data_IF_413964876679
#
_entry.id   IF_413964876679
#
_cell.length_a   1.000
_cell.length_b   1.000
_cell.length_c   1.000
_cell.angle_alpha   90.00
_cell.angle_beta   90.00
_cell.angle_gamma   90.00
#
_symmetry.space_group_name_H-M   'P 1'
#
loop_
_entity.id
_entity.type
_entity.pdbx_description
1 polymer ?
#
# COMPACT_ATOMS: atom_id res chain seq x y z
N UNK A 1 -9.20 -15.19 -12.25
CA UNK A 1 -7.84 -15.35 -11.03
C UNK A 1 -8.84 -14.46 -9.70
N UNK A 2 -7.91 -14.59 -8.60
CA UNK A 2 -8.00 -14.18 -7.37
C UNK A 2 -7.01 -12.74 -7.33
N UNK A 3 -7.74 -11.53 -7.10
CA UNK A 3 -7.04 -10.14 -7.16
C UNK A 3 -7.04 -9.42 -6.05
N UNK A 4 -6.00 -9.43 -5.09
CA UNK A 4 -6.33 -8.87 -4.28
C UNK A 4 -5.42 -7.10 -4.94
N UNK A 5 -6.26 -5.92 -4.01
CA UNK A 5 -5.81 -4.56 -4.41
C UNK A 5 -5.77 -3.31 -3.98
N UNK A 6 -4.80 -2.81 -3.43
CA UNK A 6 -5.32 -1.51 -2.97
C UNK A 6 -6.40 -0.88 -2.84
N UNK A 7 -6.91 -0.27 -1.87
CA UNK A 7 -8.67 -0.38 -1.71
C UNK A 7 -8.91 1.02 -2.55
N UNK A 8 -7.62 1.87 -2.27
CA UNK A 8 -7.79 3.67 -2.68
C UNK A 8 -8.13 3.29 -4.22
N UNK A 9 -7.25 2.31 -5.57
CA UNK A 9 -7.25 2.02 -6.37
C UNK A 9 -9.02 1.66 -6.95
N UNK A 10 -9.45 1.18 -6.25
CA UNK A 10 -10.93 0.89 -6.36
C UNK A 10 -11.55 2.05 -6.24
N UNK A 11 -11.53 3.10 -5.71
CA UNK A 11 -12.39 4.47 -5.19
C UNK A 11 -12.55 4.58 -3.65
N UNK A 12 -11.90 3.67 -2.87
CA UNK A 12 -12.15 3.73 -1.36
C UNK A 12 -11.56 5.24 -0.72
N UNK A 13 -12.31 6.09 -0.46
CA UNK A 13 -11.84 7.09 0.40
C UNK A 13 -10.64 6.74 1.98
N UNK A 14 -9.83 5.99 1.48
CA UNK A 14 -9.03 5.25 2.29
C UNK A 14 -7.37 6.11 2.82
N UNK A 15 -6.95 7.41 1.51
CA UNK A 15 -5.92 7.70 1.83
C UNK A 15 -5.99 8.37 2.72
N UNK A 16 -4.69 8.84 3.06
CA UNK A 16 -4.11 9.69 4.29
C UNK A 16 -5.20 11.28 4.93
N UNK A 17 -5.83 12.03 3.09
CA UNK A 17 -6.38 13.20 2.93
C UNK A 17 -7.92 12.42 2.92
N UNK A 18 -8.35 11.73 3.35
CA UNK A 18 -9.76 11.21 2.60
C UNK A 18 -9.92 11.21 1.00
N UNK A 19 -9.15 11.41 0.41
CA UNK A 19 -9.63 10.72 -1.28
C UNK A 19 -9.24 9.18 -1.26
N UNK A 20 -9.34 9.50 -2.88
CA UNK A 20 -8.86 7.98 -3.09
C UNK A 20 -7.64 8.25 -4.36
N UNK A 21 -7.83 6.80 -4.58
CA UNK A 21 -6.43 6.57 -5.63
C UNK A 21 -7.25 5.91 -7.30
N UNK A 22 -8.40 6.41 -7.55
CA UNK A 22 -9.20 5.90 -8.37
C UNK A 22 -8.63 5.29 -9.66
N UNK A 23 -8.70 4.01 -10.00
CA UNK A 23 -7.57 3.89 -11.48
C UNK A 23 -8.53 3.49 -12.53
N UNK A 24 -8.89 3.90 -13.42
CA UNK A 24 -9.45 3.03 -14.55
C UNK A 24 -9.08 2.05 -14.82
N UNK A 25 -7.71 1.93 -15.22
CA UNK A 25 -6.81 0.57 -15.95
C UNK A 25 -6.74 -0.18 -14.90
N UNK A 26 -6.97 -0.12 -13.71
CA UNK A 26 -6.74 -1.14 -12.60
C UNK A 26 -8.48 -1.86 -12.21
N UNK A 27 -9.24 -0.96 -12.69
CA UNK A 27 -10.69 -1.62 -12.63
C UNK A 27 -10.83 -2.71 -13.66
N UNK A 28 -10.64 -1.71 -15.12
CA UNK A 28 -11.00 -2.62 -16.30
C UNK A 28 -9.95 -4.14 -16.14
N UNK A 29 -8.63 -3.82 -15.73
CA UNK A 29 -7.73 -4.87 -15.75
C UNK A 29 -9.01 -6.06 -14.82
N UNK A 30 -9.45 -5.70 -13.51
CA UNK A 30 -9.43 -6.80 -12.38
C UNK A 30 -11.17 -7.30 -12.91
N UNK A 31 -11.92 -6.54 -13.85
CA UNK A 31 -13.25 -7.01 -14.00
C UNK A 31 -13.22 -8.36 -14.61
N UNK A 32 -14.02 -8.67 -13.85
CA UNK A 32 -14.45 -10.32 -13.74
C UNK A 32 -13.45 -11.39 -13.39
N UNK A 33 -12.97 -10.93 -12.76
CA UNK A 33 -11.89 -11.85 -11.38
C UNK A 33 -12.87 -11.38 -9.95
N UNK A 34 -11.96 -12.43 -9.62
CA UNK A 34 -12.69 -11.93 -7.81
C UNK A 34 -12.02 -11.52 -6.95
N UNK A 35 -12.14 -10.13 -6.79
CA UNK A 35 -11.09 -8.99 -5.95
C UNK A 35 -11.76 -8.98 -5.04
N UNK A 36 -10.42 -8.52 -4.00
CA UNK A 36 -10.50 -8.47 -2.63
C UNK A 36 -9.68 -6.92 -2.51
N UNK A 37 -10.65 -6.02 -1.83
CA UNK A 37 -9.84 -5.04 -1.55
C UNK A 37 -8.80 -4.64 -0.34
N UNK A 38 -8.03 -4.10 -0.06
CA UNK A 38 -7.44 -3.81 1.50
C UNK A 38 -6.45 -2.52 1.45
N UNK A 39 -6.75 -1.54 2.69
CA UNK A 39 -5.72 -0.32 3.04
C UNK A 39 -5.00 -1.24 4.15
N UNK A 40 -3.33 -1.19 4.17
CA UNK A 40 -2.95 -1.35 5.58
C UNK A 40 -3.44 -0.33 7.21
N UNK A 41 -2.92 1.09 6.03
CA UNK A 41 -2.87 2.03 6.95
C UNK A 41 -4.09 2.14 8.10
N UNK A 42 -5.46 1.78 7.28
CA UNK A 42 -6.57 1.35 7.50
C UNK A 42 -6.60 0.53 8.58
N UNK A 43 -6.17 -0.72 8.15
CA UNK A 43 -6.27 -1.76 9.15
C UNK A 43 -5.03 -1.89 10.14
N UNK A 44 -4.47 -0.62 10.21
CA UNK A 44 -3.37 -0.48 11.20
C UNK A 44 -4.34 0.54 12.45
N UNK A 45 -5.51 0.50 12.05
CA UNK A 45 -6.13 1.31 12.82
C UNK A 45 -6.31 2.65 13.01
N UNK A 46 -5.43 3.78 11.74
CA UNK A 46 -4.87 5.05 11.71
C UNK A 46 -6.54 5.25 11.12
N UNK A 47 -7.07 6.14 11.61
CA UNK A 47 -8.46 7.39 10.82
C UNK A 47 -7.95 8.12 10.14
N UNK A 48 -8.68 8.72 9.26
CA UNK A 48 -8.30 9.27 8.11
C UNK A 48 -9.62 10.24 8.35
N UNK A 49 -9.10 11.76 7.82
CA UNK A 49 -7.59 11.90 7.72
C UNK A 49 -6.45 11.78 8.56
N UNK A 50 -5.43 11.33 8.28
CA UNK A 50 -4.52 11.11 9.10
C UNK A 50 -3.13 11.92 8.40
N UNK A 51 -2.23 11.83 9.04
CA UNK A 51 -0.90 12.83 8.67
C UNK A 51 -0.18 11.82 7.62
N UNK A 52 0.65 12.21 6.60
CA UNK A 52 1.26 11.70 5.54
C UNK A 52 2.47 10.65 6.60
N UNK A 53 2.90 10.08 5.95
CA UNK A 53 4.15 9.76 6.52
C UNK A 53 5.28 8.97 5.21
N UNK A 54 6.18 8.90 5.94
CA UNK A 54 7.40 8.36 4.80
C UNK A 54 8.21 7.39 5.42
N UNK A 55 9.16 6.71 5.19
CA UNK A 55 10.23 5.71 5.41
C UNK A 55 11.33 6.28 5.15
N UNK A 56 12.02 7.05 6.86
CA UNK A 56 13.22 7.35 6.81
C UNK A 56 13.96 6.80 7.56
N UNK A 57 15.41 6.35 7.02
CA UNK A 57 16.52 5.26 8.10
C UNK A 57 15.64 4.00 8.26
N UNK A 58 14.90 3.57 7.01
CA UNK A 58 14.22 2.32 7.56
C UNK A 58 12.84 2.35 8.66
N UNK A 59 12.52 3.19 8.66
CA UNK A 59 11.67 3.25 9.70
C UNK A 59 10.32 4.48 9.53
N UNK A 60 9.24 3.99 9.76
CA UNK A 60 7.63 4.88 9.35
C UNK A 60 7.79 6.07 10.29
N UNK A 61 7.57 7.36 9.74
CA UNK A 61 7.64 8.57 10.18
C UNK A 61 6.76 8.99 9.46
N UNK A 62 5.69 9.51 10.34
CA UNK A 62 4.77 11.33 10.09
C UNK A 62 5.49 12.39 9.48
N UNK A 63 4.49 13.36 9.12
CA UNK A 63 5.01 14.72 8.21
C UNK A 63 5.43 14.96 9.80
N UNK A 64 5.48 15.04 10.75
CA UNK A 64 5.17 15.86 12.21
C UNK A 64 6.64 14.82 13.07
N UNK A 65 7.02 14.25 12.54
CA UNK A 65 8.18 13.55 12.86
C UNK A 65 8.10 12.35 13.54
N UNK A 66 6.93 12.30 14.29
CA UNK A 66 6.61 11.02 14.94
C UNK A 66 6.71 9.47 14.28
N UNK A 67 7.65 8.57 15.40
CA UNK A 67 7.99 7.38 15.07
C UNK A 67 6.77 6.75 14.73
N UNK A 68 6.22 6.11 13.59
CA UNK A 68 5.21 5.61 13.28
C UNK A 68 4.72 4.14 13.00
N UNK A 69 6.50 3.67 13.57
CA UNK A 69 6.88 2.44 12.99
C UNK A 69 6.37 0.94 13.45
N UNK A 70 5.74 1.52 14.56
CA UNK A 70 5.17 0.28 15.18
C UNK A 70 3.33 -0.27 14.41
N UNK A 71 2.99 1.35 14.41
CA UNK A 71 1.83 0.95 13.66
C UNK A 71 1.46 0.81 12.62
N UNK A 72 2.46 1.16 11.67
CA UNK A 72 2.66 0.53 10.40
C UNK A 72 2.73 -0.51 10.11
N UNK A 73 3.80 -1.03 10.99
CA UNK A 73 4.59 -2.64 10.95
C UNK A 73 2.93 -3.55 11.31
N UNK A 74 2.14 -3.18 12.26
CA UNK A 74 1.18 -3.91 12.90
C UNK A 74 0.08 -4.10 11.96
N UNK A 75 -0.40 -2.53 10.65
CA UNK A 75 -1.06 -3.14 9.67
C UNK A 75 -0.69 -3.52 8.52
N UNK A 76 0.35 -3.69 8.32
CA UNK A 76 1.33 -5.03 7.01
C UNK A 76 1.31 -6.10 7.63
N UNK A 77 1.12 -6.62 9.04
CA UNK A 77 1.25 -7.73 9.42
C UNK A 77 -0.48 -8.52 8.93
N UNK A 78 -1.11 -7.16 9.78
CA UNK A 78 -2.68 -7.25 9.14
C UNK A 78 -3.10 -8.05 8.14
N UNK A 79 -2.58 -7.22 6.71
CA UNK A 79 -2.88 -7.20 5.63
C UNK A 79 -1.77 -8.75 4.91
N UNK A 80 -1.05 -8.93 5.16
CA UNK A 80 -0.15 -10.30 5.10
C UNK A 80 -0.73 -10.86 5.94
N UNK A 81 -1.71 -11.52 6.91
CA UNK A 81 -2.54 -12.49 7.33
C UNK A 81 -3.81 -12.84 6.73
N UNK A 82 -4.32 -11.48 6.05
CA UNK A 82 -5.70 -11.40 5.54
C UNK A 82 -4.87 -12.35 3.93
N UNK A 83 -3.83 -11.79 3.41
CA UNK A 83 -3.51 -11.93 1.69
C UNK A 83 -3.19 -13.89 2.02
N UNK A 84 -2.68 -14.44 3.26
CA UNK A 84 -1.91 -15.64 3.12
C UNK A 84 -3.64 -16.30 3.41
N UNK A 85 -4.56 -15.90 3.98
CA UNK A 85 -6.00 -16.73 3.82
C UNK A 85 -6.25 -16.25 2.66
N UNK A 86 -6.52 -15.44 1.87
CA UNK A 86 -6.99 -15.62 0.65
C UNK A 86 -6.27 -16.08 -0.49
N UNK A 87 -5.12 -16.52 -0.21
CA UNK A 87 -3.95 -17.04 -1.36
C UNK A 87 -4.27 -16.37 -3.20
N UNK A 88 -4.04 -14.88 -3.07
CA UNK A 88 -4.59 -14.89 -4.49
C UNK A 88 -3.08 -14.97 -5.41
N UNK A 89 -3.42 -14.96 -6.77
CA UNK A 89 -3.05 -15.33 -8.09
C UNK A 89 -2.37 -13.98 -7.90
N UNK A 90 -2.72 -13.13 -7.82
CA UNK A 90 -2.20 -11.46 -7.82
C UNK A 90 -2.33 -10.16 -7.07
N UNK A 91 -1.37 -9.32 -6.53
CA UNK A 91 -1.86 -8.34 -6.34
C UNK A 91 -1.24 -7.11 -6.56
N UNK A 92 -2.13 -5.90 -7.15
CA UNK A 92 -2.28 -4.75 -7.46
C UNK A 92 -2.10 -3.84 -6.70
N UNK A 93 -0.54 -2.69 -6.08
CA UNK A 93 -0.86 -2.03 -5.26
C UNK A 93 -0.87 -0.98 -5.95
N UNK A 94 -0.98 0.40 -4.81
CA UNK A 94 -0.88 1.99 -5.01
C UNK A 94 0.46 2.09 -5.17
N UNK A 95 0.83 3.38 -6.66
CA UNK A 95 2.26 3.38 -6.65
C UNK A 95 2.58 4.14 -5.74
N UNK A 96 4.05 4.55 -5.21
CA UNK A 96 4.74 5.48 -4.34
C UNK A 96 4.60 5.78 -2.84
N UNK A 97 3.19 4.89 -2.57
CA UNK A 97 2.92 4.70 -1.21
C UNK A 97 4.25 3.90 -0.25
N UNK A 98 4.38 4.69 1.03
CA UNK A 98 5.41 3.88 1.89
C UNK A 98 5.01 2.27 2.24
N UNK A 99 3.62 2.23 2.24
CA UNK A 99 3.30 0.84 2.82
C UNK A 99 3.50 0.09 1.36
N UNK A 100 2.62 0.42 0.45
CA UNK A 100 2.22 -0.39 -0.97
C UNK A 100 3.40 -0.14 -2.15
N UNK A 101 3.88 0.77 -2.01
CA UNK A 101 4.68 1.64 -3.42
C UNK A 101 5.71 0.16 -3.72
N UNK A 102 5.72 -0.33 -4.75
CA UNK A 102 6.44 -1.18 -5.35
C UNK A 102 7.80 -1.07 -6.35
N UNK A 103 7.76 0.32 -6.61
CA UNK A 103 8.87 0.54 -7.52
C UNK A 103 9.76 1.89 -6.92
N UNK A 104 8.86 2.78 -6.43
CA UNK A 104 9.03 3.99 -6.12
C UNK A 104 8.91 4.21 -4.62
N UNK A 105 8.97 5.60 -4.22
CA UNK A 105 8.81 5.85 -2.35
C UNK A 105 9.27 6.95 -2.38
N UNK A 106 8.54 7.75 -1.57
CA UNK A 106 9.60 9.22 -0.84
C UNK A 106 10.54 8.90 -0.14
N UNK A 107 12.12 10.08 -0.18
CA UNK A 107 13.33 9.70 0.47
C UNK A 107 12.91 9.75 1.64
N UNK A 108 11.98 9.91 2.38
CA UNK A 108 11.71 10.15 4.04
C UNK A 108 11.97 12.01 4.31
N UNK A 109 11.87 12.97 3.49
CA UNK A 109 12.63 14.20 3.89
C UNK A 109 10.68 15.15 3.69
N UNK A 110 10.39 14.44 2.97
CA UNK A 110 8.73 14.86 2.84
C UNK A 110 8.46 16.36 1.67
N UNK A 111 9.76 16.34 0.66
CA UNK A 111 9.88 17.12 -0.08
C UNK A 111 9.63 16.88 -1.29
N UNK A 112 9.00 15.87 -1.54
CA UNK A 112 8.12 15.09 -2.87
C UNK A 112 9.38 14.41 -3.79
N UNK A 113 10.40 14.45 -3.54
CA UNK A 113 11.69 13.45 -3.64
C UNK A 113 11.38 12.20 -3.90
N UNK A 114 11.21 11.16 -5.16
CA UNK A 114 11.08 10.13 -5.16
C UNK A 114 12.75 9.20 -5.53
N UNK A 115 12.48 7.99 -4.70
CA UNK A 115 13.67 6.96 -4.92
C UNK A 115 13.56 5.38 -5.49
N UNK A 116 13.77 4.67 -5.69
CA UNK A 116 14.05 3.73 -6.02
C UNK A 116 13.99 3.00 -4.29
N UNK A 117 13.06 1.98 -4.61
CA UNK A 117 12.47 1.39 -3.91
C UNK A 117 11.14 1.09 -3.27
N UNK A 118 10.81 0.26 -1.84
CA UNK A 118 9.20 -0.70 -2.08
C UNK A 118 8.95 -0.37 -0.67
N UNK A 119 8.23 0.05 -0.65
CA UNK A 119 6.85 -0.01 0.47
C UNK A 119 6.88 -1.25 1.80
N UNK A 120 6.50 -1.04 2.91
CA UNK A 120 6.59 -2.39 3.60
C UNK A 120 5.93 -3.29 3.45
N UNK A 121 5.05 -3.55 2.91
CA UNK A 121 3.94 -4.22 2.68
C UNK A 121 4.81 -5.13 1.77
N UNK A 122 5.31 -4.16 0.17
CA UNK A 122 5.58 -4.65 -0.86
C UNK A 122 6.65 -5.24 -0.87
N UNK A 123 7.37 -5.51 -0.29
CA UNK A 123 9.00 -5.56 0.51
C UNK A 123 8.74 -7.04 0.60
N UNK A 124 8.26 -6.92 1.47
CA UNK A 124 7.28 -8.45 2.83
C UNK A 124 7.25 -9.49 1.74
N UNK A 125 6.07 -8.86 0.63
CA UNK A 125 5.23 -9.66 -0.32
C UNK A 125 5.99 -10.25 -1.53
N UNK A 126 6.91 -9.34 -1.75
CA UNK A 126 7.78 -10.12 -2.64
C UNK A 126 8.80 -11.01 -2.19
N UNK A 127 9.34 -10.71 -1.06
CA UNK A 127 10.56 -11.49 -0.85
C UNK A 127 9.80 -12.85 0.22
N UNK A 128 8.58 -12.89 -0.11
CA UNK A 128 7.27 -13.97 0.19
C UNK A 128 6.98 -14.81 -1.05
N UNK A 129 7.54 -14.38 -2.19
CA UNK A 129 7.40 -15.14 -3.12
C UNK A 129 5.75 -14.81 -4.06
N UNK A 130 5.14 -13.48 -3.54
CA UNK A 130 3.86 -13.56 -4.60
C UNK A 130 4.16 -12.24 -5.52
N UNK A 131 3.28 -12.45 -6.21
CA UNK A 131 3.52 -11.96 -7.76
C UNK A 131 2.61 -10.40 -7.19
N UNK A 132 3.34 -9.70 -6.89
CA UNK A 132 2.95 -7.83 -6.58
C UNK A 132 3.35 -7.22 -8.26
N UNK A 133 2.58 -6.37 -9.06
CA UNK A 133 2.22 -5.56 -9.35
C UNK A 133 1.80 -3.88 -8.98
N UNK A 134 3.04 -3.06 -9.41
CA UNK A 134 2.56 -1.57 -9.03
C UNK A 134 0.95 -1.09 -9.99
N UNK A 135 0.88 -0.32 -9.26
CA UNK A 135 -0.56 -0.09 -10.38
C UNK A 135 -0.47 0.71 -11.55
N UNK A 136 0.91 1.08 -11.54
CA UNK A 136 1.47 1.92 -12.91
C UNK A 136 1.88 1.19 -14.04
N UNK A 137 1.56 -0.22 -13.41
CA UNK A 137 2.73 -1.22 -14.60
C UNK A 137 1.00 -2.20 -15.17
N UNK A 138 0.43 -1.73 -14.67
CA UNK A 138 -1.24 -2.07 -14.85
C UNK A 138 -1.59 -1.57 -16.61
#
# INVERSE_FOLDING_TARGET
MKIIVSACLLGSDCKYNGKNNLNDRVIRFVAGHEVTALCPEVMAGLGIPRKCAEIRDGKMVDSDGRDMNFVYHLGVQRAIDLIERESPDLIILQSRSPTCGVRQIYDGRFTGNLISGQGFLARELIRRGYSVMDAGDV
#
